data_IF_469501982469
#
_entry.id   IF_469501982469
#
_cell.length_a   1.000
_cell.length_b   1.000
_cell.length_c   1.000
_cell.angle_alpha   90.00
_cell.angle_beta   90.00
_cell.angle_gamma   90.00
#
_symmetry.space_group_name_H-M   'P 1'
#
loop_
_entity.id
_entity.type
_entity.pdbx_description
1 polymer ?
#
# COMPACT_ATOMS: atom_id res chain seq x y z
N UNK A 1 10.05 -25.26 -17.83
CA UNK A 1 8.59 -25.12 -17.24
C UNK A 1 8.72 -25.03 -15.55
N UNK A 2 7.89 -23.58 -15.17
CA UNK A 2 7.92 -23.22 -14.30
C UNK A 2 6.82 -23.79 -13.37
N UNK A 3 6.86 -24.48 -12.29
CA UNK A 3 5.51 -24.89 -11.12
C UNK A 3 5.27 -23.95 -11.00
N UNK A 4 4.18 -23.29 -10.81
CA UNK A 4 3.55 -22.43 -10.75
C UNK A 4 2.48 -22.55 -9.44
N UNK A 5 2.69 -22.51 -7.99
CA UNK A 5 1.62 -21.90 -6.85
C UNK A 5 0.93 -21.26 -6.73
N UNK A 6 -0.48 -20.80 -7.18
CA UNK A 6 -1.16 -20.17 -6.59
C UNK A 6 -2.02 -20.51 -5.07
N UNK A 7 -1.74 -18.45 -4.34
CA UNK A 7 -1.88 -18.94 -3.22
C UNK A 7 -3.25 -18.02 -3.52
N UNK A 8 -4.50 -18.96 -3.52
CA UNK A 8 -6.15 -18.39 -3.48
C UNK A 8 -6.53 -18.07 -2.01
N UNK A 9 -6.26 -16.58 -1.83
CA UNK A 9 -6.94 -16.30 -0.79
C UNK A 9 -8.27 -15.62 -0.68
N UNK A 10 -9.48 -16.11 -0.19
CA UNK A 10 -10.63 -16.05 -0.41
C UNK A 10 -11.45 -14.92 0.27
N UNK A 11 -11.47 -13.50 -0.07
CA UNK A 11 -11.50 -12.25 0.32
C UNK A 11 -12.81 -12.03 1.23
N UNK A 12 -14.05 -12.94 0.38
CA UNK A 12 -15.34 -12.87 1.15
C UNK A 12 -15.76 -12.99 2.41
N UNK A 13 -15.07 -13.85 3.14
CA UNK A 13 -15.33 -14.46 4.06
C UNK A 13 -14.09 -14.36 5.61
N UNK A 14 -13.29 -13.57 4.80
CA UNK A 14 -11.77 -13.50 5.77
C UNK A 14 -12.23 -12.33 7.10
N UNK A 15 -13.18 -11.15 6.82
CA UNK A 15 -13.32 -9.87 7.78
C UNK A 15 -14.15 -10.49 8.75
N UNK A 16 -14.01 -10.77 9.99
CA UNK A 16 -15.06 -11.04 10.94
C UNK A 16 -15.53 -9.34 11.15
N UNK A 17 -16.65 -9.46 12.52
CA UNK A 17 -17.14 -8.23 12.90
C UNK A 17 -16.44 -8.00 13.58
N UNK A 18 -15.83 -8.95 14.50
CA UNK A 18 -14.54 -7.98 15.54
C UNK A 18 -13.25 -7.44 15.29
N UNK A 19 -13.46 -7.45 14.00
CA UNK A 19 -12.07 -6.74 13.47
C UNK A 19 -10.86 -7.77 12.98
N UNK A 20 -11.40 -9.33 13.67
CA UNK A 20 -10.63 -10.43 13.21
C UNK A 20 -10.44 -10.44 11.54
N UNK A 21 -8.68 -11.51 11.37
CA UNK A 21 -8.94 -11.64 9.75
C UNK A 21 -9.01 -13.31 10.15
N UNK A 22 -9.45 -14.06 9.71
CA UNK A 22 -9.47 -15.70 8.77
C UNK A 22 -9.07 -15.84 7.25
N UNK A 23 -7.71 -15.30 7.52
CA UNK A 23 -7.17 -15.99 6.47
C UNK A 23 -6.85 -17.31 6.26
N UNK A 24 -7.86 -17.34 5.27
CA UNK A 24 -7.48 -19.24 4.25
C UNK A 24 -6.72 -19.24 3.14
N UNK A 25 -5.78 -19.77 3.43
CA UNK A 25 -4.64 -20.03 2.44
C UNK A 25 -5.13 -21.37 1.91
N UNK A 26 -6.01 -21.31 0.60
CA UNK A 26 -6.24 -22.36 -0.37
C UNK A 26 -4.78 -22.79 -1.53
N UNK A 27 -4.52 -23.70 -1.32
CA UNK A 27 -2.90 -23.66 -2.10
C UNK A 27 -3.69 -24.82 -3.59
N UNK A 28 -3.63 -23.78 -4.48
CA UNK A 28 -4.48 -24.76 -5.93
C UNK A 28 -3.48 -24.87 -6.64
N UNK A 29 -2.62 -26.07 -6.54
CA UNK A 29 -1.61 -26.46 -8.12
C UNK A 29 -2.68 -26.97 -9.60
N UNK A 30 -1.46 -25.52 -10.12
CA UNK A 30 -1.88 -25.81 -11.47
C UNK A 30 -0.95 -26.23 -12.33
N UNK A 31 -2.20 -27.64 -12.82
CA UNK A 31 -1.34 -28.47 -13.87
C UNK A 31 -0.25 -27.50 -15.35
N UNK A 32 0.64 -28.19 -15.18
CA UNK A 32 1.60 -27.24 -16.51
C UNK A 32 0.80 -27.16 -18.00
N UNK A 33 0.92 -26.47 -19.15
CA UNK A 33 -0.05 -26.32 -20.08
C UNK A 33 0.25 -27.44 -21.10
N UNK A 34 -0.08 -28.54 -21.74
CA UNK A 34 -0.03 -29.10 -22.24
C UNK A 34 0.90 -28.87 -23.56
N UNK A 35 2.12 -28.53 -23.65
CA UNK A 35 2.14 -28.46 -25.13
C UNK A 35 3.07 -29.64 -25.62
N UNK A 36 2.33 -30.36 -26.11
CA UNK A 36 2.69 -31.69 -26.94
C UNK A 36 3.74 -32.61 -26.51
N UNK A 37 2.69 -34.07 -27.04
CA UNK A 37 3.34 -35.30 -28.10
C UNK A 37 4.04 -36.58 -26.31
N UNK A 38 3.12 -37.22 -25.82
CA UNK A 38 2.76 -38.57 -25.59
C UNK A 38 1.32 -39.01 -24.79
N UNK A 39 0.10 -39.18 -25.20
CA UNK A 39 -1.23 -38.89 -24.96
C UNK A 39 -1.44 -40.24 -24.03
N UNK A 40 -1.08 -41.60 -23.52
CA UNK A 40 -1.37 -42.61 -22.73
C UNK A 40 -0.37 -42.66 -21.17
N UNK A 41 0.57 -42.50 -21.11
CA UNK A 41 1.21 -42.67 -19.99
C UNK A 41 1.23 -41.24 -19.39
N UNK A 42 0.89 -40.16 -19.67
CA UNK A 42 0.49 -39.28 -18.99
C UNK A 42 -0.67 -38.57 -18.32
N UNK A 43 -1.66 -39.73 -18.61
CA UNK A 43 -3.11 -39.37 -17.82
C UNK A 43 -3.15 -40.29 -16.80
N UNK A 44 -2.31 -41.52 -16.42
CA UNK A 44 -2.46 -41.96 -15.38
C UNK A 44 -1.72 -41.62 -14.47
N UNK A 45 -0.76 -40.59 -14.51
CA UNK A 45 -0.13 -40.26 -13.86
C UNK A 45 -0.38 -38.74 -12.86
N UNK A 46 -1.36 -38.01 -13.80
CA UNK A 46 -2.06 -36.52 -14.04
C UNK A 46 -3.55 -37.43 -13.29
N UNK A 47 -3.73 -38.41 -13.39
CA UNK A 47 -4.83 -39.00 -12.42
C UNK A 47 -4.22 -39.71 -11.21
N UNK A 48 -3.32 -40.22 -10.93
CA UNK A 48 -2.81 -40.47 -9.57
C UNK A 48 -2.38 -38.97 -8.70
N UNK A 49 -1.87 -38.07 -9.43
CA UNK A 49 -1.94 -36.61 -8.71
C UNK A 49 -3.22 -35.96 -8.48
N UNK A 50 -4.19 -35.95 -9.30
CA UNK A 50 -5.25 -35.42 -9.00
C UNK A 50 -5.90 -36.44 -8.44
N UNK A 51 -5.69 -37.35 -8.28
CA UNK A 51 -6.49 -38.42 -6.63
C UNK A 51 -5.62 -38.48 -5.50
N UNK A 52 -4.29 -38.55 -5.27
CA UNK A 52 -3.80 -38.38 -4.34
C UNK A 52 -4.56 -36.66 -3.57
N UNK A 53 -4.48 -35.80 -4.88
CA UNK A 53 -4.46 -33.87 -4.25
C UNK A 53 -6.11 -34.45 -3.60
N UNK A 54 -7.09 -34.94 -4.15
CA UNK A 54 -8.54 -34.82 -3.90
C UNK A 54 -9.06 -35.79 -2.44
N UNK A 55 -7.79 -37.08 -2.56
CA UNK A 55 -8.07 -37.99 -1.12
C UNK A 55 -7.52 -37.32 -0.29
N UNK A 56 -6.61 -36.54 -0.24
CA UNK A 56 -5.94 -36.23 0.90
C UNK A 56 -5.80 -34.79 1.24
N UNK A 57 -6.60 -34.58 2.13
CA UNK A 57 -6.68 -33.37 3.00
C UNK A 57 -5.03 -33.14 3.52
N UNK A 58 -4.53 -32.21 3.01
CA UNK A 58 -3.41 -32.05 3.44
C UNK A 58 -3.55 -30.91 5.16
N UNK A 59 -3.82 -31.63 6.27
CA UNK A 59 -4.36 -31.21 7.13
C UNK A 59 -2.78 -29.89 8.31
N UNK A 60 -1.55 -31.08 7.45
CA UNK A 60 -0.61 -30.11 7.72
C UNK A 60 -0.05 -28.64 7.32
N UNK A 61 -0.85 -28.82 6.08
CA UNK A 61 -0.68 -27.12 5.29
C UNK A 61 -1.69 -26.20 5.87
N UNK A 62 -2.58 -26.52 6.36
CA UNK A 62 -3.84 -25.43 6.78
C UNK A 62 -2.90 -24.86 8.25
N UNK A 63 -2.44 -24.23 7.82
CA UNK A 63 -1.86 -23.22 9.25
C UNK A 63 -3.50 -21.97 9.45
N UNK A 64 -4.05 -22.75 10.18
CA UNK A 64 -5.17 -21.75 10.57
C UNK A 64 -4.85 -20.99 11.76
N UNK A 65 -4.48 -19.78 11.69
CA UNK A 65 -4.04 -18.54 12.73
C UNK A 65 -5.24 -17.57 12.60
N UNK A 66 -5.66 -17.05 12.94
CA UNK A 66 -6.07 -15.91 14.01
C UNK A 66 -5.60 -14.26 14.57
N UNK A 67 -5.17 -13.71 13.37
CA UNK A 67 -4.18 -12.84 13.44
C UNK A 67 -5.54 -11.60 13.96
N UNK A 68 -4.63 -10.98 15.56
CA UNK A 68 -5.64 -9.93 15.85
C UNK A 68 -4.91 -8.52 15.53
N UNK A 69 -6.03 -7.65 14.54
CA UNK A 69 -5.32 -6.42 14.08
C UNK A 69 -6.14 -5.33 14.39
N UNK A 70 -5.17 -4.51 15.98
CA UNK A 70 -5.97 -3.56 16.42
C UNK A 70 -5.32 -2.03 16.00
N UNK A 71 -4.61 -2.14 15.03
CA UNK A 71 -3.81 -0.75 14.79
C UNK A 71 -4.10 0.29 13.94
N UNK A 72 -5.59 -0.41 13.08
CA UNK A 72 -6.08 0.47 12.25
C UNK A 72 -7.93 -0.16 11.66
N UNK A 73 -9.00 0.66 11.56
CA UNK A 73 -9.38 0.70 11.18
C UNK A 73 -10.03 -0.39 10.04
N UNK A 74 -11.20 -1.13 10.12
CA UNK A 74 -11.62 -3.06 9.17
C UNK A 74 -11.34 -2.23 7.72
N UNK A 75 -11.68 -0.76 7.38
CA UNK A 75 -11.64 -0.39 6.21
C UNK A 75 -10.29 -0.01 5.63
N UNK A 76 -9.64 0.61 6.21
CA UNK A 76 -8.04 1.02 5.69
C UNK A 76 -7.30 -0.35 5.50
N UNK A 77 -7.64 -1.12 6.17
CA UNK A 77 -7.09 -2.58 6.36
C UNK A 77 -7.22 -3.42 4.86
N UNK A 78 -9.15 -3.35 4.76
CA UNK A 78 -9.63 -4.16 3.65
C UNK A 78 -8.67 -3.37 2.65
N UNK A 79 -8.73 -2.01 2.28
CA UNK A 79 -7.99 -1.53 1.29
C UNK A 79 -6.39 -1.89 1.30
N UNK A 80 -5.93 -2.09 2.11
CA UNK A 80 -4.45 -2.53 2.04
C UNK A 80 -4.52 -4.24 1.59
N UNK A 81 -5.30 -5.32 1.99
CA UNK A 81 -5.37 -6.26 2.09
C UNK A 81 -5.94 -6.53 -0.17
N UNK A 82 -6.90 -5.26 -0.63
CA UNK A 82 -7.45 -5.10 -2.00
C UNK A 82 -5.63 -5.08 -2.43
N UNK A 83 -4.89 -3.98 -1.72
CA UNK A 83 -3.50 -3.67 -3.18
C UNK A 83 -2.69 -4.75 -3.14
N UNK A 84 -2.61 -6.01 -1.69
CA UNK A 84 -1.86 -6.99 -2.06
C UNK A 84 -1.99 -8.01 -2.99
N UNK A 85 -3.67 -7.98 -3.02
CA UNK A 85 -3.96 -8.85 -4.10
C UNK A 85 -4.28 -9.03 -5.53
N UNK A 86 -4.17 -7.48 -5.66
CA UNK A 86 -4.85 -7.11 -7.00
C UNK A 86 -3.80 -6.23 -7.37
N UNK A 87 -2.78 -5.74 -7.07
CA UNK A 87 -1.76 -4.67 -6.97
C UNK A 87 -2.42 -3.28 -7.09
N UNK A 88 -3.52 -3.12 -6.81
CA UNK A 88 -4.45 -1.96 -6.88
C UNK A 88 -5.20 -1.26 -5.84
N UNK A 89 -5.70 -0.53 -6.03
CA UNK A 89 -6.68 0.32 -4.72
C UNK A 89 -7.82 1.43 -5.50
N UNK A 90 -9.01 0.91 -5.18
CA UNK A 90 -9.94 2.42 -5.77
C UNK A 90 -9.89 3.28 -5.27
N UNK A 91 -10.24 4.08 -6.67
CA UNK A 91 -10.35 5.83 -6.06
C UNK A 91 -10.51 6.41 -5.28
N UNK A 92 -11.74 5.43 -4.28
CA UNK A 92 -12.93 5.94 -3.26
C UNK A 92 -12.13 5.93 -2.27
N UNK A 93 -11.74 4.88 -1.94
CA UNK A 93 -10.41 4.14 -0.80
C UNK A 93 -9.72 5.17 -0.68
N UNK A 94 -8.72 5.64 -1.88
CA UNK A 94 -7.45 6.68 -1.83
C UNK A 94 -8.01 7.88 -1.76
N UNK A 95 -9.19 8.59 -2.09
CA UNK A 95 -9.78 10.07 -1.63
C UNK A 95 -9.61 9.82 -0.06
N UNK A 96 -10.34 9.12 0.19
CA UNK A 96 -11.13 8.92 1.99
C UNK A 96 -9.98 8.42 2.83
N UNK A 97 -8.89 7.53 2.33
CA UNK A 97 -8.12 6.73 3.61
C UNK A 97 -6.82 6.66 3.16
N UNK A 98 -5.81 7.63 2.10
CA UNK A 98 -4.95 7.61 1.68
C UNK A 98 -4.26 7.92 2.94
N UNK A 99 -4.26 9.02 4.00
CA UNK A 99 -3.39 9.13 5.06
C UNK A 99 -3.17 7.49 5.94
N UNK A 100 -4.09 7.04 6.47
CA UNK A 100 -4.41 5.90 7.04
C UNK A 100 -3.61 4.61 6.57
N UNK A 101 -3.90 4.43 4.76
CA UNK A 101 -3.28 3.48 4.37
C UNK A 101 -1.33 3.63 4.34
N UNK A 102 -1.68 4.84 3.91
CA UNK A 102 0.02 5.52 3.97
C UNK A 102 0.76 4.73 5.75
N UNK A 103 0.07 5.13 6.19
CA UNK A 103 0.67 4.65 7.62
C UNK A 103 0.78 3.22 8.08
N UNK A 104 -0.27 2.25 7.79
CA UNK A 104 -0.63 1.36 8.32
C UNK A 104 0.96 0.50 6.88
N UNK A 105 0.31 1.15 5.50
CA UNK A 105 1.94 0.11 4.35
C UNK A 105 3.32 0.97 5.11
N UNK A 106 3.29 1.80 5.41
CA UNK A 106 4.87 1.84 6.44
C UNK A 106 4.90 0.89 7.74
N UNK A 107 4.04 0.61 8.03
CA UNK A 107 3.97 0.24 9.80
C UNK A 107 4.39 -1.54 9.06
N UNK A 108 3.37 -2.33 7.98
CA UNK A 108 3.50 -2.94 7.32
C UNK A 108 4.89 -3.63 6.23
N UNK A 109 5.45 -2.23 6.11
CA UNK A 109 6.55 -2.22 4.99
C UNK A 109 6.21 -2.89 3.61
N UNK A 110 5.22 -2.09 3.34
CA UNK A 110 4.49 -2.83 1.67
C UNK A 110 4.59 -1.41 1.46
N UNK A 111 5.90 -1.03 0.37
CA UNK A 111 6.88 -0.30 0.13
C UNK A 111 5.86 0.78 -1.78
N UNK A 112 5.10 -0.08 -2.43
CA UNK A 112 4.93 -0.03 -3.63
C UNK A 112 3.26 0.41 -2.66
N UNK A 113 2.12 0.28 -1.47
CA UNK A 113 1.27 0.78 -1.48
C UNK A 113 1.92 2.11 -0.99
N UNK A 114 2.89 2.20 -0.25
CA UNK A 114 3.56 3.41 0.64
C UNK A 114 3.71 4.87 -1.05
N UNK A 115 4.45 4.34 -1.77
CA UNK A 115 4.85 5.24 -2.48
C UNK A 115 3.32 5.56 -3.67
N UNK A 116 2.01 5.05 -3.60
CA UNK A 116 1.58 4.96 -4.28
C UNK A 116 0.71 5.89 -3.34
N UNK A 117 0.21 5.82 -1.66
CA UNK A 117 -0.37 7.14 -1.31
C UNK A 117 0.61 8.62 -1.22
N UNK A 118 1.93 8.24 -1.80
CA UNK A 118 2.33 9.57 -1.58
C UNK A 118 2.92 10.35 -2.60
N UNK A 119 2.51 9.42 -3.97
CA UNK A 119 2.10 10.38 -5.32
C UNK A 119 0.59 10.70 -5.32
N UNK A 120 -0.11 10.17 -4.31
CA UNK A 120 -1.65 10.75 -4.78
C UNK A 120 -1.91 11.86 -3.40
N UNK A 121 -0.84 12.06 -2.38
CA UNK A 121 -0.95 13.31 -1.94
C UNK A 121 -0.18 14.08 -2.31
N UNK A 122 0.64 13.73 -3.15
CA UNK A 122 1.69 15.00 -3.40
C UNK A 122 0.65 15.45 -4.66
N UNK A 123 0.05 14.98 -5.39
CA UNK A 123 -1.17 15.53 -6.92
C UNK A 123 -2.57 16.92 -6.03
N UNK A 124 -2.85 15.95 -4.70
CA UNK A 124 -3.59 16.26 -4.19
C UNK A 124 -3.55 17.30 -2.88
N UNK A 125 -1.88 18.28 -2.73
CA UNK A 125 -1.87 19.41 -2.38
C UNK A 125 -2.58 20.08 -2.21
N UNK A 126 -3.45 21.10 -1.33
CA UNK A 126 -4.02 21.91 -1.19
C UNK A 126 -3.26 23.05 0.33
N UNK A 127 -4.22 24.24 0.63
CA UNK A 127 -3.51 24.73 1.94
C UNK A 127 -4.67 24.20 3.25
N UNK A 128 -5.87 23.19 3.28
CA UNK A 128 -5.80 22.97 3.68
C UNK A 128 -5.20 21.47 4.46
N UNK A 129 -4.40 20.74 3.33
CA UNK A 129 -4.01 19.48 3.96
C UNK A 129 -2.52 19.72 3.93
N UNK A 130 -1.88 20.81 3.47
CA UNK A 130 -0.51 20.87 3.85
C UNK A 130 0.23 20.53 5.01
N UNK A 131 -0.77 21.61 5.99
CA UNK A 131 0.35 21.23 7.47
C UNK A 131 -0.11 19.51 8.14
N UNK A 132 -0.78 18.97 7.31
CA UNK A 132 -1.00 17.65 7.85
C UNK A 132 0.07 16.73 7.23
N UNK A 133 0.39 17.18 5.77
CA UNK A 133 1.59 16.65 4.99
C UNK A 133 2.80 16.20 5.70
N UNK A 134 3.07 18.09 5.77
CA UNK A 134 4.28 18.31 6.73
C UNK A 134 4.73 17.20 7.94
N UNK A 135 3.69 17.66 8.11
CA UNK A 135 3.94 16.61 9.52
C UNK A 135 4.22 15.18 9.05
N UNK A 136 3.24 14.20 7.96
CA UNK A 136 3.57 12.99 7.89
C UNK A 136 5.15 13.00 7.29
N UNK A 137 5.83 14.12 6.31
CA UNK A 137 7.03 14.25 6.24
C UNK A 137 7.92 14.43 7.21
N UNK A 138 7.37 15.02 8.07
CA UNK A 138 8.28 14.68 9.74
C UNK A 138 8.46 13.44 10.00
N UNK A 139 6.98 12.68 10.65
CA UNK A 139 7.21 11.71 10.76
C UNK A 139 7.56 10.58 10.34
N UNK A 140 7.72 10.03 8.87
CA UNK A 140 7.70 8.99 8.10
C UNK A 140 8.88 9.29 7.04
N UNK A 141 9.77 10.65 7.10
CA UNK A 141 10.40 11.04 6.27
C UNK A 141 10.34 10.47 4.52
N UNK A 142 9.55 11.44 3.92
CA UNK A 142 8.80 11.12 2.37
C UNK A 142 9.48 11.97 1.56
N UNK A 143 10.66 11.81 0.90
CA UNK A 143 10.86 12.61 -0.04
C UNK A 143 9.97 13.25 -1.45
N UNK A 144 9.27 12.24 -1.96
CA UNK A 144 8.23 12.25 -3.07
C UNK A 144 7.09 13.67 -2.20
N UNK A 145 7.02 13.08 -1.02
CA UNK A 145 5.95 14.41 -0.25
C UNK A 145 6.42 15.29 0.21
N UNK A 146 7.41 15.97 -0.10
CA UNK A 146 8.82 16.86 0.23
C UNK A 146 8.92 17.56 -0.59
N UNK A 147 9.13 17.21 -1.97
CA UNK A 147 9.61 17.65 -3.11
C UNK A 147 7.77 18.23 -3.68
N UNK A 148 6.87 17.90 -3.10
CA UNK A 148 5.54 18.01 -3.62
C UNK A 148 5.23 19.76 -3.09
N UNK A 149 5.35 19.51 -1.66
CA UNK A 149 5.17 20.32 -0.63
C UNK A 149 6.07 21.64 -1.34
N UNK A 150 7.18 21.21 -1.57
CA UNK A 150 8.70 22.77 -1.92
C UNK A 150 7.54 22.92 -3.46
N UNK A 151 7.47 22.44 -4.43
CA UNK A 151 6.80 22.99 -5.56
C UNK A 151 5.37 23.48 -5.45
N UNK A 152 4.64 23.46 -4.22
CA UNK A 152 3.22 23.49 -3.38
C UNK A 152 3.41 25.26 -3.00
N UNK A 153 4.77 25.47 -2.27
CA UNK A 153 5.24 26.60 -1.83
C UNK A 153 5.44 27.53 -3.20
N UNK A 154 6.60 27.28 -3.95
CA UNK A 154 6.56 27.88 -4.98
C UNK A 154 5.25 28.58 -6.22
N UNK A 155 4.74 27.72 -6.42
CA UNK A 155 3.33 27.75 -7.03
C UNK A 155 2.32 29.14 -6.05
N UNK A 156 2.38 29.05 -4.99
CA UNK A 156 1.77 29.60 -4.22
C UNK A 156 2.30 30.97 -3.60
N UNK A 157 3.84 31.53 -3.90
CA UNK A 157 4.37 31.82 -3.13
C UNK A 157 4.29 33.25 -2.60
N UNK A 158 2.90 33.92 -2.90
CA UNK A 158 2.62 35.42 -2.67
C UNK A 158 1.88 35.09 -2.08
N UNK A 159 0.31 34.29 -2.20
CA UNK A 159 0.21 34.23 -0.66
C UNK A 159 0.26 33.35 0.42
N UNK A 160 1.60 32.57 0.18
CA UNK A 160 2.57 32.18 1.48
C UNK A 160 3.24 33.28 2.15
N UNK A 161 3.89 34.18 1.13
CA UNK A 161 4.42 35.08 1.87
C UNK A 161 4.12 35.85 2.30
N UNK A 162 2.86 36.77 1.62
CA UNK A 162 2.40 37.75 2.29
C UNK A 162 1.11 37.61 3.48
N UNK A 163 0.77 36.36 3.80
CA UNK A 163 0.01 36.13 4.52
C UNK A 163 0.46 36.03 5.91
N UNK A 164 1.72 35.48 6.24
CA UNK A 164 2.57 35.22 6.85
C UNK A 164 2.06 34.40 8.03
N UNK A 165 1.45 33.78 8.24
CA UNK A 165 0.49 32.57 9.01
C UNK A 165 0.79 31.21 8.21
N UNK A 166 0.89 31.08 7.59
CA UNK A 166 1.08 29.71 6.84
C UNK A 166 2.69 29.40 6.75
N UNK A 167 3.80 30.62 6.72
CA UNK A 167 5.22 30.45 6.93
C UNK A 167 5.81 30.55 8.50
N UNK A 168 4.96 31.06 9.09
CA UNK A 168 5.37 31.18 10.84
C UNK A 168 4.58 30.41 11.51
N UNK A 169 3.45 29.65 11.13
CA UNK A 169 3.23 28.08 11.83
C UNK A 169 4.03 27.08 11.16
N UNK A 170 4.62 26.89 9.92
CA UNK A 170 5.63 26.19 9.47
C UNK A 170 6.66 25.77 10.75
N UNK A 171 7.17 27.10 10.32
CA UNK A 171 8.42 27.19 11.15
C UNK A 171 8.03 27.52 12.45
N UNK A 172 7.24 27.52 13.45
CA UNK A 172 6.91 27.30 14.53
C UNK A 172 6.47 25.95 15.38
N UNK A 173 6.09 25.35 14.32
CA UNK A 173 5.48 23.54 14.45
C UNK A 173 6.25 22.94 14.07
N UNK A 174 7.41 23.09 13.32
CA UNK A 174 8.64 22.05 12.56
C UNK A 174 9.75 22.47 12.09
N UNK A 175 10.31 23.22 12.96
CA UNK A 175 11.97 24.16 12.47
C UNK A 175 12.74 23.02 11.84
N UNK A 176 12.96 22.24 12.08
CA UNK A 176 13.63 21.26 10.89
C UNK A 176 13.18 21.06 9.92
N UNK A 177 11.80 20.23 9.67
CA UNK A 177 11.34 20.23 8.17
C UNK A 177 11.45 21.48 7.45
N UNK A 178 11.36 23.18 7.88
CA UNK A 178 11.12 24.23 7.35
C UNK A 178 12.26 24.58 6.92
N UNK A 179 13.60 24.16 8.08
CA UNK A 179 15.44 24.69 7.11
C UNK A 179 15.32 23.83 6.14
N UNK A 180 14.89 22.62 5.85
CA UNK A 180 14.88 21.79 4.80
C UNK A 180 14.41 21.89 3.69
N UNK A 181 13.12 22.53 3.56
CA UNK A 181 12.30 23.23 2.66
C UNK A 181 13.01 24.34 1.90
N UNK A 182 13.31 25.33 3.27
CA UNK A 182 14.17 26.80 2.71
C UNK A 182 15.44 26.07 2.03
N UNK A 183 16.32 25.22 2.24
CA UNK A 183 17.63 24.92 1.22
C UNK A 183 17.12 24.26 -0.33
N UNK A 184 15.75 23.57 -0.17
CA UNK A 184 15.52 22.82 -1.38
C UNK A 184 14.69 24.30 -2.12
N UNK A 185 14.19 25.46 -1.73
CA UNK A 185 13.49 26.43 -2.06
C UNK A 185 14.49 27.27 -2.84
N UNK A 186 15.79 27.51 -2.15
CA UNK A 186 16.85 28.50 -2.48
C UNK A 186 17.20 27.36 -3.88
N UNK A 187 17.84 26.40 -3.90
CA UNK A 187 18.04 25.56 -4.52
C UNK A 187 17.32 25.62 -6.32
N UNK A 188 16.04 25.83 -5.91
CA UNK A 188 14.93 25.72 -6.76
C UNK A 188 14.76 27.09 -7.39
N UNK A 189 15.20 28.25 -6.81
CA UNK A 189 15.26 29.51 -7.52
C UNK A 189 16.31 29.65 -8.50
N UNK A 190 17.51 29.41 -7.57
CA UNK A 190 18.75 28.87 -8.71
C UNK A 190 18.81 28.63 -10.08
N UNK A 191 17.74 27.44 -10.09
CA UNK A 191 17.67 27.57 -11.81
C UNK A 191 16.86 28.58 -12.65
N UNK A 192 16.46 29.91 -12.31
CA UNK A 192 16.04 30.63 -13.23
C UNK A 192 16.67 31.78 -13.88
#
# INVERSE_FOLDING_TARGET
MSESIRLNINMLNSLLADGSIKIVCEVEYLLPDKTDSNENDNSYIINIYKNILLKEKFPDCVIQGIVKISDCSSETFKGMLEFCYTGNVSESTMEGLCVDLFAISHKYQITNLKIKCEQFMASTIDKDNFVQYCRIIELYGSSILEEACVKYIVANREEFLKKDEGWKNLKSTFPCLTHRLLEKLIAEIDKW
#
